data_IF_296823108789
#
_entry.id   IF_296823108789
#
_cell.length_a   1.000
_cell.length_b   1.000
_cell.length_c   1.000
_cell.angle_alpha   90.00
_cell.angle_beta   90.00
_cell.angle_gamma   90.00
#
_symmetry.space_group_name_H-M   'P 1'
#
loop_
_entity.id
_entity.type
_entity.pdbx_description
1 polymer ?
#
# COMPACT_ATOMS: atom_id res chain seq x y z
N UNK A 1 7.43 -67.92 -48.19
CA UNK A 1 7.73 -66.24 -47.93
C UNK A 1 7.16 -65.69 -47.13
N UNK A 2 7.50 -65.49 -45.69
CA UNK A 2 6.56 -65.29 -44.58
C UNK A 2 6.44 -63.66 -44.73
N UNK A 3 5.76 -63.08 -44.94
CA UNK A 3 5.01 -61.25 -44.90
C UNK A 3 5.56 -61.67 -43.37
N UNK A 4 5.96 -60.20 -42.73
CA UNK A 4 6.71 -59.98 -41.68
C UNK A 4 5.55 -58.75 -41.27
N UNK A 5 4.58 -59.13 -40.11
CA UNK A 5 4.01 -58.38 -40.02
C UNK A 5 3.95 -56.89 -39.24
N UNK A 6 4.14 -55.77 -39.77
CA UNK A 6 4.79 -54.74 -39.30
C UNK A 6 4.14 -53.98 -38.53
N UNK A 7 2.62 -54.21 -39.06
CA UNK A 7 1.06 -53.24 -38.51
C UNK A 7 0.83 -52.95 -36.57
N UNK A 8 1.94 -53.96 -35.68
CA UNK A 8 1.75 -54.46 -34.27
C UNK A 8 2.41 -52.98 -33.46
N UNK A 9 3.62 -53.68 -34.09
CA UNK A 9 4.82 -52.51 -33.66
C UNK A 9 4.29 -50.79 -33.57
N UNK A 10 3.96 -50.37 -34.68
CA UNK A 10 3.35 -48.74 -34.83
C UNK A 10 2.39 -48.45 -34.04
N UNK A 11 1.24 -49.43 -33.72
CA UNK A 11 0.49 -49.03 -32.74
C UNK A 11 0.81 -49.06 -30.87
N UNK A 12 1.37 -50.21 -30.80
CA UNK A 12 2.34 -50.33 -29.56
C UNK A 12 2.53 -48.65 -28.96
N UNK A 13 3.97 -47.75 -29.96
CA UNK A 13 4.81 -46.99 -29.68
C UNK A 13 3.26 -45.86 -30.00
N UNK A 14 2.35 -45.57 -30.50
CA UNK A 14 1.26 -44.91 -30.56
C UNK A 14 0.77 -44.49 -29.11
N UNK A 15 0.42 -45.50 -28.36
CA UNK A 15 0.29 -45.64 -27.11
C UNK A 15 1.03 -45.25 -25.71
N UNK A 16 2.08 -45.90 -26.32
CA UNK A 16 3.06 -44.82 -25.07
C UNK A 16 3.45 -44.18 -24.76
N UNK A 17 3.39 -43.56 -26.79
CA UNK A 17 3.49 -41.95 -26.54
C UNK A 17 2.41 -40.78 -26.01
N UNK A 18 1.30 -41.14 -25.85
CA UNK A 18 0.08 -40.17 -25.44
C UNK A 18 0.21 -40.44 -23.83
N UNK A 19 0.59 -41.87 -23.27
CA UNK A 19 0.46 -41.98 -21.99
C UNK A 19 1.65 -40.70 -20.98
N UNK A 20 2.53 -40.90 -22.00
CA UNK A 20 4.10 -39.53 -21.48
C UNK A 20 3.58 -38.14 -21.54
N UNK A 21 3.12 -37.89 -22.58
CA UNK A 21 2.80 -36.39 -23.13
C UNK A 21 1.85 -36.03 -21.71
N UNK A 22 0.80 -36.98 -21.87
CA UNK A 22 -0.39 -36.96 -20.66
C UNK A 22 0.48 -36.62 -18.92
N UNK A 23 1.08 -37.60 -18.81
CA UNK A 23 2.08 -37.58 -17.69
C UNK A 23 3.04 -36.48 -17.42
N UNK A 24 3.68 -35.87 -18.43
CA UNK A 24 4.13 -34.57 -18.82
C UNK A 24 3.50 -33.39 -18.37
N UNK A 25 2.23 -33.19 -18.90
CA UNK A 25 0.94 -32.01 -18.92
C UNK A 25 0.54 -32.03 -18.02
N UNK A 26 0.60 -33.13 -16.86
CA UNK A 26 -0.09 -33.38 -15.38
C UNK A 26 1.37 -33.03 -14.45
N UNK A 27 2.33 -33.21 -14.61
CA UNK A 27 3.67 -32.91 -14.02
C UNK A 27 4.04 -31.33 -13.90
N UNK A 28 3.35 -30.95 -15.06
CA UNK A 28 3.71 -29.24 -15.85
C UNK A 28 2.47 -28.92 -14.94
N UNK A 29 1.34 -29.17 -15.06
CA UNK A 29 0.37 -28.48 -14.61
C UNK A 29 -0.32 -28.40 -12.95
N UNK A 30 0.64 -29.37 -12.13
CA UNK A 30 1.07 -29.65 -10.89
C UNK A 30 2.03 -28.63 -10.45
N UNK A 31 3.45 -28.60 -11.29
CA UNK A 31 4.11 -27.31 -10.89
C UNK A 31 3.81 -26.05 -10.98
N UNK A 32 2.83 -25.76 -11.95
CA UNK A 32 2.07 -24.47 -12.30
C UNK A 32 0.85 -23.84 -10.91
N UNK A 33 0.53 -25.16 -10.44
CA UNK A 33 -0.52 -25.09 -9.54
C UNK A 33 0.21 -24.71 -7.71
N UNK A 34 1.72 -25.44 -7.42
CA UNK A 34 2.33 -25.63 -6.45
C UNK A 34 3.38 -23.98 -6.57
N UNK A 35 3.81 -22.97 -7.43
CA UNK A 35 4.21 -22.15 -7.26
C UNK A 35 3.27 -20.89 -6.97
N UNK A 36 3.03 -20.71 -5.32
CA UNK A 36 2.47 -19.62 -4.82
C UNK A 36 3.91 -18.40 -5.08
N UNK A 37 3.36 -17.38 -5.95
CA UNK A 37 4.41 -16.49 -6.16
C UNK A 37 4.25 -15.90 -4.91
N UNK A 38 5.71 -16.05 -4.36
CA UNK A 38 6.16 -14.80 -3.17
C UNK A 38 5.66 -13.93 -3.01
N UNK A 39 4.81 -13.64 -1.98
CA UNK A 39 4.15 -12.64 -1.44
C UNK A 39 5.26 -11.92 -1.05
N UNK A 40 5.47 -10.66 -1.89
CA UNK A 40 6.50 -9.81 -1.12
C UNK A 40 6.02 -8.65 -0.89
N UNK A 41 5.65 -8.35 0.40
CA UNK A 41 5.06 -8.21 1.79
C UNK A 41 5.54 -8.51 2.59
N UNK A 42 5.42 -7.27 3.25
CA UNK A 42 5.83 -7.48 4.77
C UNK A 42 4.98 -8.04 5.57
N UNK A 43 4.97 -9.37 5.99
CA UNK A 43 4.06 -9.67 6.99
C UNK A 43 4.28 -9.98 8.47
N UNK A 44 3.10 -8.74 9.00
CA UNK A 44 3.45 -8.55 10.32
C UNK A 44 3.88 -9.76 11.25
N UNK A 45 4.68 -9.88 12.02
CA UNK A 45 4.82 -10.77 13.36
C UNK A 45 3.64 -11.04 13.51
N UNK A 46 3.14 -12.81 14.53
CA UNK A 46 1.81 -13.01 15.60
C UNK A 46 1.62 -12.24 16.44
N UNK A 47 0.70 -12.25 16.72
CA UNK A 47 0.52 -11.43 18.07
C UNK A 47 1.08 -11.55 19.40
N UNK A 48 1.31 -12.86 19.21
CA UNK A 48 2.40 -13.53 20.77
C UNK A 48 3.45 -12.81 20.78
N UNK A 49 4.53 -12.50 19.91
CA UNK A 49 5.85 -12.02 19.17
C UNK A 49 6.01 -10.22 19.56
N UNK A 50 4.39 -9.71 19.62
CA UNK A 50 4.64 -8.28 20.29
C UNK A 50 4.61 -8.23 21.33
N UNK A 51 6.01 -7.33 21.90
CA UNK A 51 6.23 -7.17 23.13
C UNK A 51 4.88 -6.76 24.18
N UNK A 52 4.78 -7.02 25.27
CA UNK A 52 3.67 -6.67 26.20
C UNK A 52 3.57 -5.51 26.68
N UNK A 53 5.14 -4.80 26.63
CA UNK A 53 5.72 -3.33 27.43
C UNK A 53 7.14 -3.31 26.07
N UNK A 54 6.84 -1.94 26.36
CA UNK A 54 8.11 -1.17 25.92
C UNK A 54 8.33 0.34 26.72
N UNK A 55 9.43 0.74 26.43
CA UNK A 55 10.16 2.03 27.06
C UNK A 55 9.97 3.17 25.86
N UNK A 56 9.10 3.71 26.56
CA UNK A 56 8.56 5.23 25.65
C UNK A 56 9.69 6.18 26.35
N UNK A 57 10.57 6.99 25.87
CA UNK A 57 11.30 8.27 26.43
C UNK A 57 11.35 7.44 28.48
N UNK A 58 12.01 6.54 28.60
CA UNK A 58 12.55 6.12 30.00
C UNK A 58 11.34 5.58 30.77
N UNK A 59 10.39 5.67 30.40
CA UNK A 59 8.70 5.24 30.97
C UNK A 59 8.66 3.91 30.24
N UNK A 60 7.86 2.88 31.20
CA UNK A 60 7.63 1.22 30.47
C UNK A 60 6.13 1.93 30.37
N UNK A 61 5.43 1.48 28.92
CA UNK A 61 4.32 1.41 28.74
C UNK A 61 3.78 0.01 28.25
N UNK A 62 2.96 -0.48 28.54
CA UNK A 62 1.68 -1.31 28.14
C UNK A 62 0.92 -1.37 27.04
N UNK A 63 1.48 -2.39 25.75
CA UNK A 63 1.43 -2.19 24.53
C UNK A 63 -0.75 -1.94 24.99
N UNK A 64 -1.06 -2.85 25.34
CA UNK A 64 -2.69 -3.19 25.75
C UNK A 64 -3.42 -2.23 26.01
N UNK A 65 -2.56 -1.33 26.73
CA UNK A 65 -3.08 0.47 27.67
C UNK A 65 -3.44 1.19 26.30
N UNK A 66 -3.05 1.14 25.36
CA UNK A 66 -2.81 2.34 24.79
C UNK A 66 -3.79 2.17 23.65
N UNK A 67 -4.48 3.16 23.35
CA UNK A 67 -6.04 3.48 22.83
C UNK A 67 -5.68 4.80 21.94
N UNK A 68 -5.87 5.10 20.73
CA UNK A 68 -6.36 6.24 19.95
C UNK A 68 -7.13 6.99 20.20
N UNK A 69 -6.31 8.39 20.50
CA UNK A 69 -7.56 9.25 21.56
C UNK A 69 -8.28 10.47 20.00
N UNK A 70 -7.58 9.88 18.96
CA UNK A 70 -8.22 10.53 17.85
C UNK A 70 -8.80 10.04 16.79
N UNK A 71 -9.55 8.60 16.86
CA UNK A 71 -9.68 7.81 16.35
C UNK A 71 -10.92 8.57 15.32
N UNK A 72 -11.70 9.41 15.71
CA UNK A 72 -12.93 9.62 15.11
C UNK A 72 -12.87 11.43 14.86
N UNK A 73 -11.33 12.23 15.00
CA UNK A 73 -11.15 12.89 15.08
C UNK A 73 -10.88 14.16 13.46
N UNK A 74 -12.06 14.77 12.80
CA UNK A 74 -11.29 14.79 11.47
C UNK A 74 -10.03 16.15 11.19
N UNK A 75 -9.99 16.87 12.50
CA UNK A 75 -8.58 17.76 12.53
C UNK A 75 -7.41 17.00 12.86
N UNK A 76 -7.66 15.90 13.40
CA UNK A 76 -6.42 15.14 13.96
C UNK A 76 -6.11 14.21 12.65
N UNK A 77 -7.29 13.88 11.69
CA UNK A 77 -7.07 13.45 10.51
C UNK A 77 -6.35 13.95 9.68
N UNK A 78 -6.68 15.28 9.51
CA UNK A 78 -6.31 16.48 8.29
C UNK A 78 -4.80 16.69 9.05
N UNK A 79 -4.42 16.88 10.26
CA UNK A 79 -3.24 17.00 10.17
C UNK A 79 -2.40 15.66 10.38
N UNK A 80 -2.63 14.51 10.62
CA UNK A 80 -2.45 13.28 10.37
C UNK A 80 -1.68 13.10 8.99
N UNK A 81 -2.66 13.27 8.19
CA UNK A 81 -2.02 13.42 6.84
C UNK A 81 -1.09 14.30 6.48
N UNK A 82 -1.17 15.77 6.89
CA UNK A 82 0.05 16.39 6.60
C UNK A 82 1.64 16.05 7.34
N UNK A 83 1.24 15.28 8.49
CA UNK A 83 2.45 14.67 9.30
C UNK A 83 2.82 13.38 8.22
N UNK A 84 2.02 12.59 7.78
CA UNK A 84 2.42 11.44 6.68
C UNK A 84 3.03 11.75 5.34
N UNK A 85 2.75 12.69 4.56
CA UNK A 85 3.44 13.50 3.55
C UNK A 85 4.81 13.69 3.91
N UNK A 86 4.87 14.41 5.05
CA UNK A 86 6.17 15.30 5.78
C UNK A 86 6.65 13.61 5.71
N UNK A 87 6.41 12.42 6.53
CA UNK A 87 7.41 11.87 7.70
C UNK A 87 7.14 10.52 6.90
N UNK A 88 6.10 10.27 5.81
CA UNK A 88 5.57 8.90 5.80
C UNK A 88 5.80 8.26 4.20
N UNK A 89 5.69 9.12 3.34
CA UNK A 89 5.32 9.30 2.10
C UNK A 89 5.95 9.15 1.40
N UNK A 90 7.66 9.30 1.57
CA UNK A 90 8.80 9.28 0.35
C UNK A 90 8.73 7.27 0.40
N UNK A 91 8.61 6.80 1.41
CA UNK A 91 8.84 5.40 1.70
C UNK A 91 7.54 4.66 1.50
N UNK A 92 6.62 5.27 1.95
CA UNK A 92 4.60 4.23 1.73
C UNK A 92 4.00 4.91 1.07
N UNK A 93 4.37 5.57 0.15
CA UNK A 93 3.49 6.30 -0.94
C UNK A 93 2.51 6.66 -0.62
N UNK A 94 1.69 7.69 -1.69
CA UNK A 94 0.44 8.68 -1.64
C UNK A 94 -0.42 8.02 -1.32
N UNK A 95 -0.38 6.44 -2.28
CA UNK A 95 -1.95 5.59 -2.25
C UNK A 95 -1.65 4.64 -1.34
N UNK A 96 -0.84 4.83 0.12
CA UNK A 96 -0.49 4.08 1.25
C UNK A 96 -0.32 2.36 1.18
N UNK A 97 0.28 2.13 -0.21
CA UNK A 97 0.66 1.14 -1.00
C UNK A 97 2.41 0.76 -0.86
N UNK A 98 2.89 0.98 -0.06
CA UNK A 98 4.14 0.82 0.49
C UNK A 98 5.74 1.70 -0.94
N UNK A 99 4.47 2.06 -2.01
CA UNK A 99 5.32 2.43 -3.39
C UNK A 99 5.71 3.94 -3.80
N UNK A 100 6.14 4.60 -2.41
CA UNK A 100 6.51 5.72 -2.15
C UNK A 100 7.64 5.44 -2.64
N UNK A 101 8.43 6.85 -3.30
CA UNK A 101 9.55 7.04 -4.31
C UNK A 101 10.89 6.59 -3.59
N UNK A 102 11.13 6.34 -2.56
CA UNK A 102 12.05 4.74 -2.10
C UNK A 102 11.89 3.67 -1.56
N UNK A 103 10.86 3.71 -1.76
CA UNK A 103 9.81 1.77 -1.30
C UNK A 103 10.39 0.84 -1.93
N UNK A 104 11.07 0.78 -3.16
CA UNK A 104 11.50 0.01 -3.76
C UNK A 104 13.09 -0.44 -3.68
N UNK A 105 13.56 0.30 -3.09
CA UNK A 105 14.86 0.28 -2.42
C UNK A 105 15.49 -0.27 -1.58
N UNK A 106 14.49 -0.78 -0.49
CA UNK A 106 14.42 -1.01 0.81
C UNK A 106 14.06 -3.18 0.45
N UNK A 107 14.96 -3.80 1.23
CA UNK A 107 14.30 -5.22 1.92
C UNK A 107 14.26 -5.59 3.06
N UNK A 108 13.37 -5.76 3.62
CA UNK A 108 11.97 -5.44 3.13
C UNK A 108 11.07 -4.56 2.84
N UNK A 109 10.42 -4.67 1.54
CA UNK A 109 9.52 -3.22 1.35
C UNK A 109 9.01 -2.63 2.71
N UNK A 110 8.44 -1.56 2.41
CA UNK A 110 7.39 -0.56 3.21
C UNK A 110 6.44 -1.48 3.53
N UNK A 111 5.49 -1.44 4.72
CA UNK A 111 4.25 -2.11 4.64
C UNK A 111 2.70 -1.41 3.21
N UNK A 112 2.57 -2.02 3.01
CA UNK A 112 1.15 -1.98 1.92
C UNK A 112 0.05 -1.82 3.06
N UNK A 113 -0.45 -0.79 3.17
CA UNK A 113 -1.49 -0.61 3.84
C UNK A 113 -2.72 -1.25 3.67
N UNK A 114 -2.86 -1.02 1.93
CA UNK A 114 -4.27 -1.01 1.44
C UNK A 114 -4.29 -2.32 1.48
N UNK A 115 -3.41 -3.63 1.64
CA UNK A 115 -3.67 -5.23 2.13
C UNK A 115 -4.63 -5.20 3.67
N UNK A 116 -5.80 -6.00 3.62
CA UNK A 116 -6.40 -6.87 4.30
C UNK A 116 -5.50 -7.57 5.61
N UNK A 117 -4.72 -7.80 5.12
CA UNK A 117 -3.71 -9.05 5.97
C UNK A 117 -2.90 -8.28 6.36
N UNK A 118 -2.79 -6.86 6.16
CA UNK A 118 -1.45 -6.07 6.25
C UNK A 118 -1.06 -5.58 7.64
N UNK A 119 -0.83 -4.45 8.19
CA UNK A 119 -0.61 -3.98 9.55
C UNK A 119 -1.79 -3.22 9.58
N UNK A 120 -2.72 -2.89 9.21
CA UNK A 120 -4.51 -2.73 9.36
C UNK A 120 -5.13 -4.18 10.31
N UNK A 121 -4.55 -5.18 10.05
CA UNK A 121 -5.28 -6.44 11.01
C UNK A 121 -4.97 -6.38 12.44
N UNK A 122 -3.72 -5.44 12.42
CA UNK A 122 -3.53 -5.44 14.23
C UNK A 122 -4.11 -4.45 14.88
N UNK A 123 -4.11 -4.04 15.79
CA UNK A 123 -4.58 -3.26 16.91
C UNK A 123 -3.87 -2.18 16.60
N UNK A 124 -4.49 -0.93 16.70
CA UNK A 124 -3.68 0.70 16.58
C UNK A 124 -2.37 0.69 17.03
N UNK A 125 -2.59 -0.31 18.63
CA UNK A 125 -1.26 0.07 19.14
C UNK A 125 -0.35 -0.26 19.13
N UNK A 126 -0.57 -1.60 18.05
CA UNK A 126 1.00 -2.23 17.34
C UNK A 126 1.47 -0.82 16.12
N UNK A 127 1.00 -0.60 16.16
CA UNK A 127 1.42 0.73 14.57
C UNK A 127 1.91 1.50 15.37
N UNK A 128 1.37 2.22 16.43
CA UNK A 128 1.77 3.30 17.61
C UNK A 128 3.38 2.56 17.48
N UNK A 129 3.34 1.54 18.22
CA UNK A 129 4.85 1.11 18.72
C UNK A 129 5.72 0.99 17.64
N UNK A 130 5.37 0.12 16.26
CA UNK A 130 6.07 0.41 15.16
C UNK A 130 6.59 1.48 14.62
N UNK A 131 5.74 2.69 14.82
CA UNK A 131 5.52 3.80 14.36
C UNK A 131 7.35 4.44 15.17
N UNK A 132 6.60 4.71 16.70
CA UNK A 132 7.86 4.69 17.44
C UNK A 132 8.97 4.06 17.65
N UNK A 133 9.25 2.66 17.66
CA UNK A 133 10.54 1.88 17.90
C UNK A 133 11.36 1.45 16.12
N UNK A 134 10.40 1.80 14.87
CA UNK A 134 10.82 1.55 13.97
C UNK A 134 11.60 0.24 14.10
N UNK A 135 12.24 0.10 12.82
CA UNK A 135 13.07 -1.51 12.89
C UNK A 135 13.76 -2.33 13.91
N UNK A 136 14.21 -1.31 14.50
CA UNK A 136 14.85 -2.35 15.95
C UNK A 136 13.89 -2.30 16.59
N UNK A 137 12.57 -2.01 16.49
CA UNK A 137 11.48 -2.85 17.53
C UNK A 137 10.98 -4.07 17.11
N UNK A 138 11.40 -4.46 15.83
CA UNK A 138 11.57 -6.09 15.77
C UNK A 138 11.93 -7.04 17.02
N UNK A 139 11.16 -8.08 17.41
CA UNK A 139 11.90 -9.01 17.77
C UNK A 139 13.03 -10.10 16.64
N UNK A 140 14.24 -10.40 17.59
CA UNK A 140 15.27 -10.82 16.71
C UNK A 140 15.12 -12.02 15.84
N UNK A 141 13.90 -12.92 15.81
CA UNK A 141 13.62 -14.17 15.27
C UNK A 141 12.81 -13.60 14.19
N UNK A 142 12.59 -12.31 13.84
CA UNK A 142 12.31 -11.70 12.29
C UNK A 142 13.16 -11.20 11.84
N UNK A 143 14.75 -11.29 11.91
CA UNK A 143 15.70 -10.98 11.16
C UNK A 143 15.74 -12.51 10.34
N UNK A 144 16.68 -12.13 8.97
CA UNK A 144 16.75 -10.58 8.87
C UNK A 144 15.97 -9.64 8.36
N UNK A 145 14.63 -9.58 8.61
CA UNK A 145 13.77 -8.21 8.90
C UNK A 145 14.57 -6.73 9.09
N UNK A 146 15.55 -6.91 8.65
CA UNK A 146 16.32 -5.70 9.01
C UNK A 146 15.29 -4.56 8.40
N UNK A 147 14.27 -4.30 9.52
CA UNK A 147 13.37 -3.25 8.37
C UNK A 147 13.98 -1.88 8.55
N UNK A 148 14.06 -1.10 7.04
CA UNK A 148 14.95 0.21 7.13
C UNK A 148 13.71 1.31 7.77
N UNK A 149 12.81 1.21 8.12
CA UNK A 149 12.10 1.75 9.00
C UNK A 149 12.56 2.42 10.47
N UNK A 150 12.70 3.93 9.84
CA UNK A 150 13.69 4.77 11.31
C UNK A 150 12.64 4.53 12.76
N UNK A 151 13.02 4.85 14.01
CA UNK A 151 12.59 5.18 14.59
C UNK A 151 12.00 6.66 15.00
N UNK A 152 10.84 6.73 15.17
CA UNK A 152 10.24 8.44 15.59
C UNK A 152 10.25 8.68 16.44
N UNK A 153 10.38 8.18 17.86
CA UNK A 153 10.18 8.68 19.09
C UNK A 153 10.85 10.01 19.62
N UNK A 154 11.84 10.52 19.09
CA UNK A 154 12.67 11.46 19.19
C UNK A 154 12.19 12.70 18.35
N UNK A 155 11.79 12.02 17.39
CA UNK A 155 11.37 13.53 16.26
C UNK A 155 10.02 13.98 16.21
N UNK A 156 8.71 12.32 16.66
CA UNK A 156 7.39 12.82 16.70
C UNK A 156 6.55 12.93 18.10
N UNK A 157 6.07 13.40 18.50
CA UNK A 157 4.94 13.56 19.63
C UNK A 157 4.06 12.09 19.72
N UNK A 158 3.87 11.55 20.85
CA UNK A 158 2.83 10.51 21.01
C UNK A 158 1.68 11.14 20.13
N UNK A 159 1.34 11.88 20.33
CA UNK A 159 -0.23 12.70 19.87
C UNK A 159 0.34 13.01 18.29
N UNK A 160 1.36 13.32 17.66
CA UNK A 160 1.65 13.45 16.29
C UNK A 160 1.50 11.72 15.44
N UNK A 161 1.78 10.85 16.45
CA UNK A 161 2.18 10.05 15.83
C UNK A 161 0.43 9.04 15.89
N UNK A 162 -0.82 8.86 16.85
CA UNK A 162 -1.57 8.96 16.69
C UNK A 162 -2.35 9.48 15.82
N UNK A 163 -2.41 11.09 15.25
CA UNK A 163 -2.89 11.74 14.43
C UNK A 163 -2.64 10.91 12.73
N UNK A 164 -1.02 10.84 12.89
CA UNK A 164 -0.76 9.66 11.45
C UNK A 164 -1.33 8.50 11.59
N UNK A 165 -1.75 7.93 12.67
CA UNK A 165 -2.73 6.52 12.67
C UNK A 165 -3.46 6.41 12.31
N UNK A 166 -4.45 7.66 12.80
CA UNK A 166 -5.81 8.13 12.59
C UNK A 166 -5.88 7.95 11.10
N UNK A 167 -5.21 8.88 10.49
CA UNK A 167 -5.20 8.81 8.95
C UNK A 167 -4.90 7.75 8.27
N UNK A 168 -3.69 6.91 8.69
CA UNK A 168 -3.50 5.65 7.96
C UNK A 168 -5.04 4.90 8.25
N UNK A 169 -5.02 4.51 9.19
CA UNK A 169 -6.66 3.64 9.19
C UNK A 169 -7.81 4.27 8.54
N UNK A 170 -8.06 5.27 8.51
CA UNK A 170 -9.34 6.03 7.84
C UNK A 170 -9.38 5.62 6.56
N UNK A 171 -7.82 6.33 5.98
CA UNK A 171 -7.76 6.31 4.58
C UNK A 171 -7.59 5.08 3.92
N UNK A 172 -6.76 4.10 4.40
CA UNK A 172 -6.58 2.90 4.06
C UNK A 172 -7.98 1.70 3.77
N UNK A 173 -8.53 1.76 5.40
CA UNK A 173 -10.21 1.23 5.61
C UNK A 173 -11.42 2.21 4.56
N UNK A 174 -10.82 3.16 4.09
CA UNK A 174 -11.64 3.64 2.46
C UNK A 174 -11.44 2.75 1.38
N UNK A 175 -10.43 1.83 1.55
CA UNK A 175 -10.13 1.18 -0.12
C UNK A 175 -10.62 -0.02 0.15
N UNK A 176 -11.01 -0.59 1.31
CA UNK A 176 -11.86 -2.22 1.47
C UNK A 176 -13.21 -1.44 2.09
N UNK A 177 -14.03 -0.91 2.04
CA UNK A 177 -15.02 -0.79 1.91
C UNK A 177 -15.80 -0.79 0.18
N UNK A 178 -16.39 -2.21 0.21
CA UNK A 178 -17.24 -2.28 -1.03
C UNK A 178 -17.39 -0.69 -1.63
N UNK A 179 -17.06 -0.11 -2.79
CA UNK A 179 -17.92 1.29 -3.56
C UNK A 179 -19.41 0.72 -2.89
N UNK A 180 -19.94 1.29 -2.12
CA UNK A 180 -21.24 1.15 -1.89
C UNK A 180 -21.90 1.93 -2.72
N UNK A 181 -23.35 1.76 -3.71
CA UNK A 181 -23.44 2.48 -5.33
C UNK A 181 -23.11 3.72 -4.80
N UNK A 182 -22.40 4.42 -5.34
CA UNK A 182 -22.17 5.76 -5.00
C UNK A 182 -23.52 6.33 -5.99
N UNK A 183 -23.91 7.36 -5.17
CA UNK A 183 -24.71 8.68 -5.94
C UNK A 183 -24.07 8.61 -7.14
N UNK A 184 -24.78 9.59 -7.66
CA UNK A 184 -24.57 10.57 -8.58
C UNK A 184 -23.14 11.40 -8.32
N UNK A 185 -22.16 12.28 -8.82
CA UNK A 185 -21.07 12.60 -9.07
C UNK A 185 -21.87 13.90 -8.12
N UNK A 186 -20.96 14.45 -6.70
CA UNK A 186 -21.92 16.11 -6.84
C UNK A 186 -20.59 16.48 -6.22
N UNK A 187 -20.17 17.71 -6.35
CA UNK A 187 -19.57 18.47 -6.43
C UNK A 187 -18.74 18.72 -4.97
N UNK A 188 -19.49 18.50 -3.64
CA UNK A 188 -19.68 18.41 -2.40
C UNK A 188 -18.61 17.33 -1.87
N UNK A 189 -19.19 15.72 -2.90
CA UNK A 189 -18.47 14.93 -2.71
C UNK A 189 -17.23 14.84 -3.29
N UNK A 190 -16.84 15.79 -4.65
CA UNK A 190 -15.46 15.87 -5.07
C UNK A 190 -14.54 16.16 -4.25
N UNK A 191 -14.96 17.70 -3.82
CA UNK A 191 -14.50 18.66 -3.06
C UNK A 191 -13.72 17.97 -1.47
N UNK A 192 -14.79 17.12 -0.88
CA UNK A 192 -14.04 15.76 0.18
C UNK A 192 -12.98 15.22 -0.26
N UNK A 193 -13.10 14.47 -1.65
CA UNK A 193 -11.73 13.69 -1.87
C UNK A 193 -10.80 14.39 -2.19
N UNK A 194 -11.09 15.40 -2.62
CA UNK A 194 -9.87 16.90 -3.35
C UNK A 194 -9.21 17.51 -1.92
N UNK A 195 -10.07 17.63 -0.72
CA UNK A 195 -9.25 18.07 0.72
C UNK A 195 -8.53 16.44 1.15
N UNK A 196 -8.95 15.41 1.26
CA UNK A 196 -8.38 13.99 1.54
C UNK A 196 -7.77 13.50 0.86
N UNK A 197 -7.33 13.90 -0.66
CA UNK A 197 -6.21 13.10 -1.26
C UNK A 197 -5.67 13.90 -2.03
N UNK A 198 -5.68 15.81 -2.38
CA UNK A 198 -5.39 16.48 -3.42
C UNK A 198 -4.77 17.64 -2.84
N UNK A 199 -4.58 17.94 -1.78
CA UNK A 199 -4.84 19.49 -1.10
C UNK A 199 -3.27 19.26 -0.25
N UNK A 200 -2.55 18.26 -0.40
CA UNK A 200 -1.46 18.10 0.20
C UNK A 200 -0.35 18.83 -1.09
N UNK A 201 -0.29 18.39 -2.03
CA UNK A 201 0.71 18.93 -3.31
C UNK A 201 -0.14 20.05 -4.06
N UNK A 202 -1.40 19.94 -3.95
CA UNK A 202 -2.06 21.12 -5.20
C UNK A 202 -2.19 22.29 -4.33
N UNK A 203 -2.62 22.24 -3.05
CA UNK A 203 -3.01 22.93 -2.07
C UNK A 203 -4.58 23.33 -2.30
N UNK A 204 -5.24 24.11 -1.08
CA UNK A 204 -6.37 24.20 -0.94
C UNK A 204 -6.99 24.90 -2.12
N UNK A 205 -6.42 25.43 -2.77
CA UNK A 205 -6.54 26.81 -3.99
C UNK A 205 -6.49 25.81 -4.92
N UNK A 206 -5.80 24.51 -5.44
CA UNK A 206 -5.76 23.84 -6.22
C UNK A 206 -4.59 24.62 -7.08
N UNK A 207 -3.72 25.80 -6.89
CA UNK A 207 -2.35 26.69 -7.43
C UNK A 207 -1.30 25.58 -7.46
N UNK A 208 -1.22 24.46 -7.23
CA UNK A 208 0.28 23.66 -6.89
C UNK A 208 0.91 24.05 -5.47
N UNK A 209 0.65 24.16 -4.74
CA UNK A 209 1.25 24.96 -3.61
C UNK A 209 1.19 24.43 -2.03
N UNK A 210 0.57 23.31 -2.31
CA UNK A 210 0.34 22.55 -0.72
C UNK A 210 1.70 22.18 0.30
N UNK A 211 1.18 21.83 1.04
CA UNK A 211 2.32 21.57 1.82
C UNK A 211 3.88 20.86 1.48
N UNK A 212 3.54 20.00 0.72
CA UNK A 212 4.10 18.76 -0.09
C UNK A 212 4.83 19.39 -1.31
N UNK A 213 4.78 20.63 -1.89
CA UNK A 213 4.99 21.46 -3.36
C UNK A 213 6.50 21.47 -3.14
N UNK A 214 7.12 21.57 -2.41
CA UNK A 214 8.28 22.44 -2.37
C UNK A 214 9.12 20.70 -2.67
N UNK A 215 8.96 19.85 -2.05
CA UNK A 215 9.60 18.84 -1.97
C UNK A 215 8.69 17.47 -2.92
N UNK A 216 8.60 18.04 -4.36
CA UNK A 216 7.96 17.26 -5.08
C UNK A 216 8.71 17.65 -6.29
N UNK A 217 9.42 16.93 -7.07
CA UNK A 217 10.04 17.09 -8.66
C UNK A 217 9.62 16.57 -9.64
N UNK A 218 8.57 16.97 -10.16
CA UNK A 218 8.58 18.25 -10.97
C UNK A 218 7.28 18.71 -10.14
N UNK A 219 6.97 19.88 -9.36
CA UNK A 219 6.34 20.51 -8.73
C UNK A 219 4.68 20.22 -9.34
N UNK A 220 3.72 19.91 -8.37
CA UNK A 220 2.16 19.62 -8.49
C UNK A 220 1.85 20.94 -9.09
N UNK A 221 1.08 20.12 -9.88
CA UNK A 221 0.53 21.39 -11.40
C UNK A 221 -0.43 22.18 -10.52
N UNK A 222 -0.39 23.67 -11.12
CA UNK A 222 -1.58 24.52 -10.79
C UNK A 222 -2.78 24.02 -11.73
N UNK A 223 -3.74 23.58 -11.06
CA UNK A 223 -4.95 22.68 -11.62
C UNK A 223 -5.94 24.15 -11.86
N UNK A 224 -5.76 25.74 -11.39
CA UNK A 224 -6.75 26.47 -11.60
C UNK A 224 -6.43 27.21 -13.05
N UNK A 225 -4.86 26.71 -13.71
CA UNK A 225 -4.73 27.41 -15.13
C UNK A 225 -5.29 26.14 -16.25
N UNK A 226 -6.25 25.43 -16.00
CA UNK A 226 -6.86 24.22 -16.89
C UNK A 226 -5.71 23.61 -17.62
N UNK A 227 -4.60 24.03 -17.67
CA UNK A 227 -3.49 23.29 -19.05
C UNK A 227 -3.32 21.80 -18.82
N UNK A 228 -4.35 21.00 -19.08
CA UNK A 228 -4.37 19.39 -19.05
C UNK A 228 -2.85 18.94 -19.90
N UNK A 229 -2.30 18.41 -19.53
CA UNK A 229 -1.26 17.99 -21.32
C UNK A 229 -1.93 16.82 -21.75
N UNK A 230 -3.05 15.78 -21.33
CA UNK A 230 -3.25 14.85 -21.98
C UNK A 230 -4.46 15.09 -21.98
N UNK A 231 -5.28 15.17 -23.11
CA UNK A 231 -6.50 15.69 -23.50
C UNK A 231 -7.04 15.01 -24.69
N UNK A 232 -8.40 14.74 -25.15
CA UNK A 232 -9.01 14.69 -26.27
C UNK A 232 -9.45 16.19 -27.10
N UNK A 233 -9.86 17.17 -26.42
CA UNK A 233 -9.78 18.34 -26.83
C UNK A 233 -8.51 19.26 -27.52
N UNK A 234 -9.10 19.91 -28.34
CA UNK A 234 -8.03 20.88 -28.92
C UNK A 234 -7.07 21.80 -28.53
N UNK A 235 -5.99 22.38 -28.62
CA UNK A 235 -5.34 23.55 -27.82
C UNK A 235 -6.14 24.36 -27.19
N UNK A 236 -6.20 24.57 -26.23
CA UNK A 236 -7.12 25.38 -25.81
C UNK A 236 -8.54 25.67 -25.27
N UNK A 237 -9.21 24.63 -25.76
CA UNK A 237 -10.22 24.02 -24.88
C UNK A 237 -10.15 23.36 -23.61
N UNK A 238 -11.35 23.60 -22.93
CA UNK A 238 -11.63 22.97 -21.57
C UNK A 238 -11.53 21.18 -22.08
N UNK A 239 -10.99 19.88 -21.01
CA UNK A 239 -10.74 18.88 -21.34
C UNK A 239 -12.34 18.31 -20.80
N UNK A 240 -12.32 17.48 -21.80
CA UNK A 240 -13.61 16.49 -21.40
C UNK A 240 -13.40 15.87 -19.84
N UNK A 241 -14.32 15.87 -19.25
CA UNK A 241 -14.62 14.87 -17.93
C UNK A 241 -14.13 13.46 -18.05
N UNK A 242 -14.02 12.90 -18.88
CA UNK A 242 -13.31 11.33 -19.25
C UNK A 242 -11.65 11.77 -19.39
N UNK A 243 -11.08 12.96 -19.93
CA UNK A 243 -9.71 13.16 -19.89
C UNK A 243 -9.30 13.89 -18.70
N UNK A 244 -10.25 14.39 -17.88
CA UNK A 244 -9.79 14.54 -16.48
C UNK A 244 -9.91 13.49 -15.32
N UNK A 245 -10.79 12.17 -15.78
CA UNK A 245 -10.57 11.31 -14.88
C UNK A 245 -9.67 10.24 -15.56
N UNK A 246 -9.02 9.91 -16.77
CA UNK A 246 -7.57 9.63 -17.07
C UNK A 246 -6.78 10.17 -16.41
N UNK A 247 -6.54 11.36 -16.38
CA UNK A 247 -5.57 12.17 -16.46
C UNK A 247 -5.05 12.17 -14.19
N UNK A 248 -5.96 11.61 -13.40
CA UNK A 248 -5.62 11.31 -11.90
C UNK A 248 -5.47 10.04 -12.05
#
# INVERSE_FOLDING_TARGET
LKEKNWGASLKALKKSGIFYWLSVFHLLLLYTLTTSAPTWGFTPPPSEDVPKTFTLKGKQIALNNLSNPFKNDPKALNKGGALYTKHCFFCHGDLLDGNGLFGKSFSPPPADFTRLDSILSRPQAYTFWRIMKGGKGLPEKYQPWNSAMPAWEETLSAKDVWKIITYIYQTAGQWHTKPGKQGPPSLEKGKQVYLQKCVYCHGEGGKGDGPSADYSMPRPRNLTKGHIKIRSTSFGKIPTDKDLFNAI
#
